data_IF_976593970706
#
_entry.id   IF_976593970706
#
_cell.length_a   1.000
_cell.length_b   1.000
_cell.length_c   1.000
_cell.angle_alpha   90.00
_cell.angle_beta   90.00
_cell.angle_gamma   90.00
#
_symmetry.space_group_name_H-M   'P 1'
#
loop_
_entity.id
_entity.type
_entity.pdbx_description
1 polymer ?
#
# COMPACT_ATOMS: atom_id res chain seq x y z
N UNK A 1 -7.74 -15.62 -8.34
CA UNK A 1 -6.58 -14.52 -7.45
C UNK A 1 -7.04 -13.28 -7.97
N UNK A 2 -7.28 -12.52 -6.70
CA UNK A 2 -6.95 -10.79 -6.85
C UNK A 2 -6.54 -10.57 -7.93
N UNK A 3 -5.64 -11.10 -8.10
CA UNK A 3 -4.54 -10.23 -9.38
C UNK A 3 -4.84 -10.78 -10.25
N UNK A 4 -5.52 -11.98 -10.65
CA UNK A 4 -6.07 -12.64 -12.11
C UNK A 4 -6.99 -11.68 -11.89
N UNK A 5 -8.35 -11.74 -11.27
CA UNK A 5 -9.68 -11.30 -11.58
C UNK A 5 -9.77 -9.56 -12.03
N UNK A 6 -8.26 -9.03 -11.14
CA UNK A 6 -8.03 -7.83 -11.99
C UNK A 6 -7.23 -7.58 -13.01
N UNK A 7 -6.61 -8.50 -13.38
CA UNK A 7 -5.95 -8.35 -15.24
C UNK A 7 -7.21 -8.88 -16.07
N UNK A 8 -7.85 -9.46 -15.31
CA UNK A 8 -9.12 -10.18 -16.36
C UNK A 8 -10.38 -8.89 -16.89
N UNK A 9 -10.21 -7.51 -15.86
CA UNK A 9 -10.64 -6.70 -16.48
C UNK A 9 -10.08 -5.35 -17.09
N UNK A 10 -9.09 -5.72 -17.14
CA UNK A 10 -7.80 -4.71 -18.19
C UNK A 10 -7.36 -5.34 -19.20
N UNK A 11 -7.70 -4.40 -20.44
CA UNK A 11 -7.50 -4.05 -22.09
C UNK A 11 -5.75 -4.58 -21.62
N UNK A 12 -5.50 -5.92 -21.17
CA UNK A 12 -3.80 -5.69 -20.98
C UNK A 12 -3.91 -6.90 -21.41
N UNK A 13 -2.44 -7.31 -22.08
CA UNK A 13 -2.00 -7.99 -22.12
C UNK A 13 -0.69 -8.52 -21.58
N UNK A 14 -0.41 -9.48 -20.96
CA UNK A 14 0.76 -9.57 -19.92
C UNK A 14 2.18 -10.23 -20.81
N UNK A 15 3.34 -9.54 -20.83
CA UNK A 15 4.23 -10.09 -22.29
C UNK A 15 4.70 -11.21 -21.51
N UNK A 16 5.37 -12.42 -21.98
CA UNK A 16 5.79 -13.52 -21.62
C UNK A 16 6.77 -13.43 -20.70
N UNK A 17 7.32 -11.73 -21.05
CA UNK A 17 9.12 -11.81 -19.95
C UNK A 17 8.28 -11.55 -18.65
N UNK A 18 7.10 -11.34 -18.23
CA UNK A 18 6.52 -10.75 -16.56
C UNK A 18 5.80 -12.29 -16.44
N UNK A 19 6.14 -13.36 -17.31
CA UNK A 19 5.54 -14.37 -16.71
C UNK A 19 6.84 -15.51 -16.66
N UNK A 20 7.89 -15.31 -16.83
CA UNK A 20 9.31 -16.19 -16.35
C UNK A 20 9.59 -16.46 -15.21
N UNK A 21 9.79 -17.39 -14.44
CA UNK A 21 10.08 -17.98 -13.10
C UNK A 21 10.42 -17.35 -12.37
N UNK A 22 11.56 -16.44 -12.79
CA UNK A 22 12.54 -15.75 -12.23
C UNK A 22 11.75 -14.20 -11.64
N UNK A 23 11.08 -13.40 -12.54
CA UNK A 23 10.12 -12.62 -12.95
C UNK A 23 9.69 -12.94 -11.96
N UNK A 24 8.08 -13.77 -12.38
CA UNK A 24 7.29 -14.74 -11.33
C UNK A 24 7.53 -14.74 -9.80
N UNK A 25 9.22 -15.30 -9.80
CA UNK A 25 9.27 -15.66 -8.58
C UNK A 25 10.06 -14.38 -7.21
N UNK A 26 10.44 -14.00 -8.15
CA UNK A 26 10.53 -12.32 -7.00
C UNK A 26 9.07 -11.44 -6.94
N UNK A 27 8.11 -11.63 -7.69
CA UNK A 27 6.77 -10.71 -7.64
C UNK A 27 6.35 -11.40 -6.56
N UNK A 28 6.17 -12.75 -6.20
CA UNK A 28 5.50 -14.02 -5.04
C UNK A 28 6.28 -13.46 -3.97
N UNK A 29 7.78 -13.90 -3.91
CA UNK A 29 8.42 -13.61 -2.65
C UNK A 29 8.20 -12.21 -1.91
N UNK A 30 8.27 -11.06 -2.54
CA UNK A 30 8.59 -9.88 -2.45
C UNK A 30 7.22 -9.70 -1.76
N UNK A 31 5.89 -10.15 -2.46
CA UNK A 31 4.34 -10.04 -1.93
C UNK A 31 4.55 -10.95 -0.72
N UNK A 32 4.94 -12.13 -0.41
CA UNK A 32 4.71 -12.79 0.62
C UNK A 32 5.56 -12.14 2.20
N UNK A 33 6.60 -12.12 1.59
CA UNK A 33 7.59 -10.87 2.38
C UNK A 33 7.02 -9.58 3.17
N UNK A 34 6.14 -9.00 2.51
CA UNK A 34 5.63 -7.76 2.80
C UNK A 34 3.86 -8.33 3.59
N UNK A 35 3.60 -9.35 3.54
CA UNK A 35 2.29 -10.03 4.15
C UNK A 35 2.42 -10.21 5.46
N UNK A 36 4.17 -10.74 5.55
CA UNK A 36 4.92 -11.31 6.68
C UNK A 36 4.60 -9.95 7.34
N UNK A 37 5.13 -9.20 7.12
CA UNK A 37 5.47 -7.94 8.11
C UNK A 37 4.02 -7.01 8.38
N UNK A 38 3.43 -6.96 7.41
CA UNK A 38 2.09 -6.27 7.56
C UNK A 38 1.45 -7.42 8.92
N UNK A 39 1.33 -8.38 8.82
CA UNK A 39 0.52 -9.37 9.97
C UNK A 39 1.08 -9.02 10.85
N UNK A 40 2.21 -9.25 10.79
CA UNK A 40 3.44 -8.91 12.42
C UNK A 40 2.67 -7.79 12.93
N UNK A 41 3.53 -6.46 12.06
CA UNK A 41 2.65 -5.67 12.66
C UNK A 41 1.29 -5.31 13.24
N UNK A 42 0.30 -5.99 12.65
CA UNK A 42 -0.61 -6.05 12.92
C UNK A 42 -1.19 -6.77 14.73
N UNK A 43 -0.34 -7.81 14.52
CA UNK A 43 -0.30 -8.58 15.53
C UNK A 43 0.24 -7.96 16.47
N UNK A 44 1.07 -7.52 16.51
CA UNK A 44 1.25 -6.85 17.53
C UNK A 44 0.90 -5.43 18.23
N UNK A 45 0.01 -5.11 17.77
CA UNK A 45 -0.87 -4.16 17.67
C UNK A 45 -2.62 -4.36 17.81
N UNK A 46 -3.02 -5.21 18.73
CA UNK A 46 -4.23 -5.42 18.68
C UNK A 46 -5.30 -4.37 18.65
N UNK A 47 -4.87 -3.79 19.95
CA UNK A 47 -5.53 -2.09 20.19
C UNK A 47 -6.06 -1.64 19.01
N UNK A 48 -5.60 -1.39 18.09
CA UNK A 48 -5.75 -0.44 16.81
C UNK A 48 -4.34 0.10 15.99
N UNK A 49 -4.11 0.02 14.60
CA UNK A 49 -3.18 0.71 14.03
C UNK A 49 -3.62 1.29 12.74
N UNK A 50 -2.79 2.07 12.08
CA UNK A 50 -2.79 2.66 10.85
C UNK A 50 -1.99 2.02 9.78
N UNK A 51 -2.46 1.78 8.87
CA UNK A 51 -1.43 1.07 7.56
C UNK A 51 -1.71 2.09 6.56
N UNK A 52 -0.34 2.69 6.57
CA UNK A 52 -0.87 3.88 5.10
C UNK A 52 0.13 3.25 4.44
N UNK A 53 -0.38 2.85 2.93
CA UNK A 53 0.14 2.03 2.19
C UNK A 53 0.21 2.84 0.91
N UNK A 54 1.66 3.18 0.69
CA UNK A 54 2.17 4.64 -0.46
C UNK A 54 2.14 4.01 -1.55
N UNK A 55 1.37 4.66 -2.63
CA UNK A 55 1.68 3.79 -4.23
C UNK A 55 1.02 2.69 -4.32
N UNK A 56 -0.04 2.40 -3.69
CA UNK A 56 -0.58 0.68 -3.72
C UNK A 56 -1.02 -0.08 -4.73
N UNK A 57 -1.07 1.34 -6.29
CA UNK A 57 -0.99 0.79 -7.20
C UNK A 57 -2.18 -0.29 -7.42
N UNK A 58 -2.24 -1.47 -7.43
CA UNK A 58 -3.58 -2.65 -7.93
C UNK A 58 -3.28 -3.77 -6.91
N UNK A 59 -2.79 -3.17 -5.81
CA UNK A 59 -2.40 -4.54 -4.72
C UNK A 59 -3.89 -4.78 -4.12
N UNK A 60 -4.18 -6.22 -3.52
CA UNK A 60 -5.25 -6.53 -3.01
C UNK A 60 -5.15 -7.02 -1.47
N UNK A 61 -4.13 -6.33 -0.82
CA UNK A 61 -3.35 -6.37 0.47
C UNK A 61 -4.71 -6.22 1.41
N UNK A 62 -5.34 -5.41 1.31
CA UNK A 62 -6.29 -4.93 2.02
C UNK A 62 -7.41 -5.65 2.11
N UNK A 63 -7.42 -6.23 0.94
CA UNK A 63 -9.01 -7.61 0.73
C UNK A 63 -8.78 -8.98 1.10
N UNK A 64 -7.22 -9.35 1.38
CA UNK A 64 -7.04 -10.56 1.41
C UNK A 64 -5.92 -11.17 2.73
N UNK A 65 -5.64 -9.54 3.23
CA UNK A 65 -5.09 -9.61 4.93
C UNK A 65 -5.94 -9.94 5.90
N UNK A 66 -6.84 -10.53 6.82
CA UNK A 66 -7.16 -10.42 7.94
C UNK A 66 -6.00 -8.80 8.95
N UNK A 67 -7.16 -7.94 9.07
CA UNK A 67 -6.60 -7.09 10.13
C UNK A 67 -8.19 -6.67 10.69
N UNK A 68 -7.47 -6.09 12.01
CA UNK A 68 -8.69 -6.03 13.04
C UNK A 68 -9.93 -4.78 12.58
N UNK A 69 -10.67 -4.51 13.46
CA UNK A 69 -11.46 -3.54 13.40
C UNK A 69 -11.50 -2.09 14.20
N UNK A 70 -10.17 -2.32 14.50
CA UNK A 70 -9.65 -1.34 14.89
C UNK A 70 -8.58 -0.65 14.29
N UNK A 71 -8.21 -1.22 13.29
CA UNK A 71 -6.85 -0.87 11.89
C UNK A 71 -8.19 -0.23 10.45
N UNK A 72 -7.12 1.05 10.55
CA UNK A 72 -7.41 2.11 9.70
C UNK A 72 -6.57 2.09 8.80
N UNK A 73 -7.12 1.29 7.13
CA UNK A 73 -5.95 1.18 6.13
C UNK A 73 -6.23 2.69 4.92
N UNK A 74 -5.42 3.22 4.57
CA UNK A 74 -5.32 3.78 3.69
C UNK A 74 -4.53 3.66 2.61
N UNK A 75 -5.34 3.49 1.85
CA UNK A 75 -4.16 3.42 0.11
C UNK A 75 -4.32 4.51 -0.12
N UNK A 76 -2.94 5.16 -0.79
CA UNK A 76 -2.69 6.32 -1.16
C UNK A 76 -1.86 5.97 -3.01
N UNK A 77 -2.76 6.89 -4.00
CA UNK A 77 -2.17 6.53 -5.24
C UNK A 77 -2.03 8.02 -6.35
N UNK A 78 -1.84 8.22 -6.93
CA UNK A 78 -2.09 9.43 -8.35
C UNK A 78 -3.40 8.85 -8.48
N UNK A 79 -4.35 10.57 -8.78
CA UNK A 79 -5.69 10.34 -9.14
C UNK A 79 -5.93 9.19 -10.39
N UNK A 80 -5.07 8.93 -11.56
CA UNK A 80 -4.93 8.13 -12.61
C UNK A 80 -5.39 6.85 -11.46
N UNK A 81 -4.28 6.45 -10.96
CA UNK A 81 -4.02 5.08 -10.56
C UNK A 81 -5.44 4.85 -9.52
N UNK A 82 -5.74 5.79 -8.60
CA UNK A 82 -7.09 5.47 -8.09
C UNK A 82 -8.57 5.76 -9.18
N UNK A 83 -8.42 6.10 -9.87
CA UNK A 83 -9.49 6.15 -10.92
C UNK A 83 -9.52 4.76 -11.62
N UNK A 84 -8.54 4.07 -11.84
CA UNK A 84 -8.26 2.57 -12.44
C UNK A 84 -8.82 1.84 -11.26
N UNK A 85 -8.20 1.94 -10.54
CA UNK A 85 -8.47 0.82 -9.26
C UNK A 85 -9.71 0.49 -8.54
N UNK A 86 -10.42 2.01 -8.67
CA UNK A 86 -11.65 1.63 -8.20
C UNK A 86 -13.11 0.97 -9.45
N UNK A 87 -12.33 0.94 -10.70
CA UNK A 87 -12.69 0.14 -11.81
C UNK A 87 -12.31 -1.26 -11.65
N UNK A 88 -11.42 -2.00 -11.29
CA UNK A 88 -10.67 -3.17 -10.94
C UNK A 88 -10.59 -3.81 -10.11
N UNK A 89 -10.36 -2.89 -8.67
CA UNK A 89 -9.76 -3.89 -7.35
C UNK A 89 -11.51 -3.55 -6.60
N UNK A 90 -12.37 -4.57 -5.75
CA UNK A 90 -12.56 -4.20 -5.05
C UNK A 90 -12.64 -3.65 -3.89
N UNK A 91 -13.41 -2.91 -3.10
CA UNK A 91 -13.16 -2.25 -2.17
C UNK A 91 -13.64 -2.97 -0.56
N UNK A 92 -12.31 -3.20 0.14
CA UNK A 92 -12.76 -3.88 1.45
C UNK A 92 -13.89 -3.52 2.25
N UNK A 93 -14.74 -4.14 2.10
CA UNK A 93 -16.27 -3.61 2.56
C UNK A 93 -16.38 -4.17 4.19
N UNK A 94 -17.49 -2.98 5.06
CA UNK A 94 -17.30 -3.12 6.33
C UNK A 94 -16.17 -2.82 7.45
N UNK A 95 -15.08 -2.01 6.89
CA UNK A 95 -13.71 -1.96 7.08
C UNK A 95 -13.41 -0.38 7.47
N UNK A 96 -12.52 0.47 8.27
CA UNK A 96 -11.94 1.62 8.33
C UNK A 96 -11.14 1.55 7.39
N UNK A 97 -11.59 1.63 5.85
CA UNK A 97 -10.50 1.72 4.58
C UNK A 97 -11.08 3.30 4.05
N UNK A 98 -9.73 4.00 3.26
CA UNK A 98 -10.11 5.23 2.81
C UNK A 98 -8.82 4.79 1.36
N UNK A 99 -9.23 5.29 0.07
CA UNK A 99 -8.59 5.67 -0.65
C UNK A 99 -8.39 6.83 -1.20
N UNK A 100 -6.91 7.37 -0.85
CA UNK A 100 -6.65 8.31 -1.35
C UNK A 100 -5.70 8.86 -2.82
N UNK A 101 -6.43 9.80 -3.45
CA UNK A 101 -5.87 9.85 -4.81
C UNK A 101 -5.15 11.60 -4.61
N UNK A 102 -3.94 11.39 -4.28
CA UNK A 102 -2.77 12.28 -4.29
C UNK A 102 -1.45 11.86 -4.67
N UNK A 103 0.06 12.77 -5.00
CA UNK A 103 1.18 11.84 -5.44
C UNK A 103 1.49 12.27 -3.70
N UNK A 104 2.00 11.04 -3.32
CA UNK A 104 3.12 10.85 -1.90
C UNK A 104 3.95 11.98 -2.27
N UNK A 105 4.40 12.92 -3.14
CA UNK A 105 5.27 14.30 -3.41
C UNK A 105 4.64 15.25 -3.34
N UNK A 106 3.23 15.48 -3.09
CA UNK A 106 2.44 16.69 -3.00
C UNK A 106 2.65 17.14 -1.27
N UNK A 107 2.67 18.07 -1.24
CA UNK A 107 2.41 18.95 0.22
C UNK A 107 1.16 19.23 1.18
N UNK A 108 0.94 18.54 2.48
CA UNK A 108 0.14 18.47 3.14
C UNK A 108 -0.68 17.31 3.43
N UNK A 109 -0.84 16.28 2.13
CA UNK A 109 -2.03 15.33 2.14
C UNK A 109 -1.34 13.94 3.70
N UNK A 110 -0.39 14.17 4.09
CA UNK A 110 -0.06 13.81 5.92
C UNK A 110 -0.43 14.30 6.64
N UNK A 111 -1.10 15.46 6.49
CA UNK A 111 -1.17 16.13 7.77
C UNK A 111 -3.22 15.70 7.83
N UNK A 112 -3.70 15.29 6.70
CA UNK A 112 -5.41 14.52 7.33
C UNK A 112 -5.26 13.45 7.90
N UNK A 113 -3.88 12.65 7.78
CA UNK A 113 -3.80 11.39 8.17
C UNK A 113 -3.86 11.53 9.98
N UNK A 114 -4.74 10.91 10.61
CA UNK A 114 -4.41 11.18 11.83
C UNK A 114 -3.10 10.35 12.67
N UNK A 115 -2.45 10.76 13.10
CA UNK A 115 -1.65 10.04 14.15
C UNK A 115 -1.90 9.76 15.87
N UNK A 116 -2.81 9.22 15.79
CA UNK A 116 -4.10 8.44 16.98
C UNK A 116 -3.65 7.19 17.56
N UNK A 117 -2.43 6.45 16.47
CA UNK A 117 -2.08 5.30 16.76
C UNK A 117 -0.76 4.67 15.89
N UNK A 118 -0.37 3.75 16.63
CA UNK A 118 1.20 3.42 15.77
C UNK A 118 0.94 2.83 14.33
N UNK A 119 1.45 3.34 12.99
CA UNK A 119 1.69 3.59 11.77
C UNK A 119 2.58 2.70 10.89
N UNK A 120 2.32 1.68 10.23
CA UNK A 120 2.60 0.85 9.27
C UNK A 120 2.91 1.55 8.22
N UNK A 121 3.91 1.99 7.38
CA UNK A 121 4.19 2.58 6.24
C UNK A 121 4.17 1.44 5.40
N UNK A 122 4.06 1.54 4.31
CA UNK A 122 4.35 0.27 3.09
C UNK A 122 4.74 1.45 1.94
N UNK A 123 6.07 0.87 1.82
CA UNK A 123 6.39 1.65 0.09
C UNK A 123 6.86 0.07 -1.05
N UNK A 124 5.94 -0.09 -1.34
CA UNK A 124 6.21 -1.44 -1.90
C UNK A 124 7.11 -1.11 -3.25
N UNK A 125 7.74 -0.63 -4.10
CA UNK A 125 8.19 -0.73 -5.25
C UNK A 125 8.14 0.99 -5.80
N UNK A 126 8.00 1.86 -4.61
CA UNK A 126 7.70 3.18 -4.58
C UNK A 126 9.16 3.76 -4.74
N UNK A 127 10.16 3.44 -3.96
CA UNK A 127 10.95 4.54 -4.18
C UNK A 127 12.27 4.17 -5.64
N UNK A 128 12.13 3.68 -6.11
CA UNK A 128 13.26 3.15 -7.15
C UNK A 128 12.74 4.32 -8.64
N UNK A 129 11.24 5.54 -7.91
CA UNK A 129 10.92 5.95 -9.00
C UNK A 129 10.04 7.27 -8.35
N UNK A 130 11.24 7.70 -7.68
CA UNK A 130 11.24 9.04 -7.08
C UNK A 130 12.54 9.71 -7.04
N UNK A 131 13.13 10.78 -7.21
CA UNK A 131 13.99 11.60 -7.49
C UNK A 131 14.58 11.34 -5.65
N UNK A 132 15.78 10.99 -5.52
CA UNK A 132 16.26 10.89 -3.88
C UNK A 132 16.07 11.70 -3.03
N UNK A 133 15.74 12.88 -3.07
CA UNK A 133 15.32 13.92 -2.51
C UNK A 133 13.84 14.26 -2.02
N UNK A 134 12.94 13.45 -2.89
CA UNK A 134 11.94 13.26 -2.91
C UNK A 134 11.64 12.56 -1.80
N UNK A 135 12.45 11.23 -2.10
CA UNK A 135 12.17 9.92 -1.20
C UNK A 135 12.70 10.41 0.49
N UNK A 136 14.06 11.46 0.37
CA UNK A 136 14.20 11.81 1.76
C UNK A 136 13.14 12.46 2.64
N UNK A 137 12.62 13.56 1.82
CA UNK A 137 11.60 14.57 1.91
C UNK A 137 10.35 13.62 2.39
N UNK A 138 9.90 12.71 1.62
CA UNK A 138 8.70 11.92 1.95
C UNK A 138 9.24 11.01 3.73
N UNK A 139 10.70 10.44 3.58
CA UNK A 139 10.56 9.63 4.87
C UNK A 139 10.53 10.93 6.13
N UNK A 140 11.14 11.60 6.02
CA UNK A 140 11.26 13.15 6.88
C UNK A 140 10.01 13.17 7.43
N UNK A 141 8.98 13.52 6.32
CA UNK A 141 7.63 13.56 6.75
C UNK A 141 6.86 12.70 7.34
N UNK A 142 7.11 11.56 7.39
CA UNK A 142 6.84 10.47 8.00
C UNK A 142 7.24 10.25 8.96
N UNK A 143 8.41 10.19 9.41
CA UNK A 143 8.68 10.48 10.76
C UNK A 143 8.36 11.29 11.46
N UNK A 144 7.90 12.93 11.02
CA UNK A 144 8.13 13.80 11.69
C UNK A 144 6.52 13.70 12.21
N UNK A 145 5.39 13.30 11.39
CA UNK A 145 4.51 13.04 11.64
C UNK A 145 3.56 12.03 12.64
N UNK A 146 4.33 10.94 12.69
CA UNK A 146 4.00 9.93 13.65
C UNK A 146 5.23 9.20 14.47
N UNK A 147 4.85 9.43 15.72
CA UNK A 147 5.44 9.19 16.85
C UNK A 147 6.11 8.04 17.10
N UNK A 148 5.07 6.53 16.40
CA UNK A 148 5.36 5.17 16.90
C UNK A 148 4.91 4.63 15.39
N UNK A 149 5.89 3.48 15.02
CA UNK A 149 5.41 2.86 13.74
C UNK A 149 6.55 2.17 13.58
N UNK A 150 6.36 1.57 11.75
CA UNK A 150 7.35 1.01 11.20
C UNK A 150 7.51 1.53 9.66
N UNK A 151 8.48 1.37 9.32
CA UNK A 151 8.28 1.64 7.15
C UNK A 151 8.43 0.02 6.50
N UNK A 152 8.14 -0.25 5.90
CA UNK A 152 8.91 -1.37 5.29
C UNK A 152 8.83 -0.87 3.60
N UNK A 153 10.05 -1.07 2.97
CA UNK A 153 10.79 -0.61 2.12
C UNK A 153 10.92 -2.00 0.86
#
# INVERSE_FOLDING_TARGET
>A
TWAQETLDKLDYVVPPTATSVATFGVVVIRARQFDVWVTEFLDAHPDGATVLHLACGLDSRALRLNWNKNTRWIDVDLPEVVALRRQVVPVPEQRDYQLLATSVTEPHWLDEIPADRPTLVIMEGLALYLDPADVEFLLKRVCDRFPTGQIVL
#
